data_IF_170546810896
#
_entry.id   IF_170546810896
#
_cell.length_a   1.000
_cell.length_b   1.000
_cell.length_c   1.000
_cell.angle_alpha   90.00
_cell.angle_beta   90.00
_cell.angle_gamma   90.00
#
_symmetry.space_group_name_H-M   'P 1'
#
loop_
_entity.id
_entity.type
_entity.pdbx_description
1 polymer ?
#
# COMPACT_ATOMS: atom_id res chain seq x y z
N UNK A 1 30.60 -35.28 -4.37
CA UNK A 1 30.69 -33.62 -4.52
C UNK A 1 30.45 -33.12 -5.59
N UNK A 2 29.40 -33.84 -6.43
CA UNK A 2 29.23 -33.18 -7.72
C UNK A 2 27.76 -32.14 -7.76
N UNK A 3 27.26 -32.08 -6.77
CA UNK A 3 25.86 -30.98 -6.42
C UNK A 3 26.35 -29.29 -6.25
N UNK A 4 27.59 -29.27 -5.98
CA UNK A 4 28.00 -28.12 -6.06
C UNK A 4 28.50 -27.19 -7.61
N UNK A 5 29.02 -28.14 -8.80
CA UNK A 5 29.07 -27.84 -9.67
C UNK A 5 27.36 -27.04 -10.55
N UNK A 6 26.54 -27.64 -10.01
CA UNK A 6 25.56 -27.49 -10.71
C UNK A 6 24.86 -26.19 -9.87
N UNK A 7 24.77 -25.94 -8.46
CA UNK A 7 24.26 -24.31 -8.28
C UNK A 7 25.49 -23.39 -8.82
N UNK A 8 26.48 -23.63 -9.05
CA UNK A 8 27.54 -22.68 -9.56
C UNK A 8 26.95 -21.99 -10.87
N UNK A 9 26.89 -23.17 -11.79
CA UNK A 9 26.44 -23.12 -12.97
C UNK A 9 24.57 -22.28 -13.03
N UNK A 10 23.91 -22.84 -12.35
CA UNK A 10 22.68 -21.85 -12.30
C UNK A 10 23.28 -20.27 -11.91
N UNK A 11 24.01 -20.17 -10.71
CA UNK A 11 24.27 -19.14 -10.29
C UNK A 11 24.93 -17.84 -11.70
N UNK A 12 25.38 -18.43 -12.58
CA UNK A 12 26.39 -17.82 -13.52
C UNK A 12 25.13 -17.17 -14.44
N UNK A 13 24.14 -17.95 -14.57
CA UNK A 13 23.35 -17.97 -15.46
C UNK A 13 22.00 -16.75 -15.06
N UNK A 14 21.98 -16.92 -13.56
CA UNK A 14 20.95 -15.84 -13.29
C UNK A 14 21.47 -14.18 -13.49
N UNK A 15 22.81 -14.11 -13.59
CA UNK A 15 24.32 -12.97 -13.47
C UNK A 15 24.15 -13.31 -14.81
N UNK A 16 23.74 -13.29 -15.85
CA UNK A 16 23.71 -13.03 -17.58
C UNK A 16 22.68 -12.89 -17.87
N UNK A 17 21.28 -12.32 -17.15
CA UNK A 17 20.09 -12.21 -17.65
C UNK A 17 20.39 -10.77 -17.54
N UNK A 18 20.60 -9.69 -18.43
CA UNK A 18 20.75 -8.40 -17.90
C UNK A 18 19.03 -8.29 -17.61
N UNK A 19 19.20 -7.08 -16.49
CA UNK A 19 18.21 -6.52 -15.93
C UNK A 19 17.83 -5.38 -16.76
N UNK A 20 17.51 -5.42 -17.97
CA UNK A 20 16.68 -4.65 -18.79
C UNK A 20 15.39 -4.01 -19.18
N UNK A 21 15.00 -4.88 -17.45
CA UNK A 21 13.85 -3.91 -17.32
C UNK A 21 14.00 -1.91 -16.26
N UNK A 22 14.74 -2.16 -17.50
CA UNK A 22 14.80 0.21 -17.00
C UNK A 22 13.51 0.33 -17.61
N UNK A 23 12.55 0.60 -17.16
CA UNK A 23 11.60 1.87 -17.27
C UNK A 23 11.90 2.78 -18.54
N UNK A 24 11.21 2.30 -19.40
CA UNK A 24 11.23 3.78 -20.52
C UNK A 24 10.32 4.87 -20.22
N UNK A 25 11.05 5.84 -19.79
CA UNK A 25 10.30 6.96 -19.03
C UNK A 25 9.80 7.65 -20.74
N UNK A 26 8.53 8.16 -20.67
CA UNK A 26 8.09 8.98 -21.99
C UNK A 26 7.80 10.48 -21.49
N UNK A 27 8.83 11.00 -21.90
CA UNK A 27 8.48 12.19 -21.91
C UNK A 27 7.78 13.23 -22.78
N UNK A 28 6.64 13.66 -22.54
CA UNK A 28 6.36 14.40 -23.45
C UNK A 28 5.46 15.71 -22.11
N UNK A 29 5.79 16.71 -23.03
CA UNK A 29 5.83 18.02 -22.48
C UNK A 29 4.21 18.40 -22.17
N UNK A 30 4.36 19.31 -20.91
CA UNK A 30 2.83 19.71 -20.73
C UNK A 30 2.57 20.90 -21.54
N UNK A 31 1.30 20.47 -22.44
CA UNK A 31 0.45 21.21 -23.63
C UNK A 31 -1.12 20.98 -22.37
N UNK A 32 -1.71 22.07 -22.19
CA UNK A 32 -2.39 22.38 -21.30
C UNK A 32 -4.13 21.62 -22.25
N UNK A 33 -4.90 20.22 -21.52
CA UNK A 33 -5.89 20.01 -22.42
C UNK A 33 -6.96 19.48 -20.90
N UNK A 34 -7.99 19.84 -20.45
CA UNK A 34 -8.91 19.05 -19.55
C UNK A 34 -9.65 18.44 -20.59
N UNK A 35 -9.16 16.97 -20.13
CA UNK A 35 -9.54 15.84 -20.16
C UNK A 35 -9.28 14.91 -19.38
N UNK A 36 -9.32 14.23 -18.07
CA UNK A 36 -8.98 13.16 -17.42
C UNK A 36 -7.73 12.06 -17.96
N UNK A 37 -6.80 12.81 -18.38
CA UNK A 37 -5.43 11.70 -17.86
C UNK A 37 -5.68 10.45 -16.56
N UNK A 38 -5.56 9.51 -16.54
CA UNK A 38 -4.98 8.50 -15.62
C UNK A 38 -4.12 8.76 -14.80
N UNK A 39 -4.13 9.55 -14.10
CA UNK A 39 -3.21 9.74 -13.10
C UNK A 39 -2.98 8.33 -12.74
N UNK A 40 -1.79 8.23 -12.74
CA UNK A 40 -1.10 6.33 -12.36
C UNK A 40 -1.13 6.02 -11.03
N UNK A 41 -1.43 7.54 -9.86
CA UNK A 41 -1.73 7.34 -8.57
C UNK A 41 -2.61 6.66 -8.24
N UNK A 42 -2.89 5.91 -6.94
CA UNK A 42 -4.22 5.83 -6.65
C UNK A 42 -4.62 6.57 -5.71
N UNK A 43 -6.30 7.45 -6.10
CA UNK A 43 -6.94 8.00 -5.31
C UNK A 43 -6.73 6.93 -4.00
N UNK A 44 -6.83 8.00 -2.90
CA UNK A 44 -7.21 7.47 -1.31
C UNK A 44 -8.63 8.21 -1.09
N UNK A 45 -9.47 7.55 -0.39
CA UNK A 45 -10.36 7.69 0.40
C UNK A 45 -10.41 8.02 2.41
N UNK A 46 -10.91 8.19 2.60
CA UNK A 46 -10.71 8.33 4.46
C UNK A 46 -12.00 7.18 4.41
N UNK A 47 -10.99 6.08 5.16
CA UNK A 47 -12.59 4.99 5.58
C UNK A 47 -11.95 4.61 6.88
N UNK A 48 -13.39 4.60 7.81
CA UNK A 48 -12.88 4.13 9.26
C UNK A 48 -13.68 3.04 9.86
N UNK A 49 -13.04 2.65 11.22
CA UNK A 49 -13.66 1.67 11.97
C UNK A 49 -13.20 1.80 12.99
N UNK A 50 -14.38 0.86 13.82
CA UNK A 50 -14.10 0.80 15.09
C UNK A 50 -13.68 -1.02 15.58
N UNK A 51 -12.19 -0.16 16.37
CA UNK A 51 -11.64 -2.16 17.03
C UNK A 51 -11.49 -2.03 18.40
N UNK A 52 -11.80 -3.24 18.77
CA UNK A 52 -11.67 -3.32 20.36
C UNK A 52 -10.02 -3.15 20.45
N UNK A 53 -9.73 -2.59 21.74
CA UNK A 53 -8.46 -2.05 22.24
C UNK A 53 -8.05 -0.76 22.62
N UNK A 54 -6.76 -0.43 22.97
CA UNK A 54 -6.78 1.15 23.15
C UNK A 54 -5.76 1.26 21.63
N UNK A 55 -5.53 2.52 21.83
CA UNK A 55 -4.73 3.38 21.03
C UNK A 55 -3.27 3.16 20.73
N UNK A 56 -2.81 2.51 21.76
CA UNK A 56 -1.20 2.06 22.19
C UNK A 56 -0.74 0.57 22.24
N UNK A 57 -1.83 -0.29 22.13
CA UNK A 57 -1.59 -1.61 21.86
C UNK A 57 -0.51 -2.47 21.11
N UNK A 58 -0.20 -1.82 19.97
CA UNK A 58 0.62 -1.99 18.87
C UNK A 58 2.18 -1.10 18.93
N UNK A 59 2.01 -0.04 19.59
CA UNK A 59 3.12 1.01 19.86
C UNK A 59 2.26 2.14 19.43
N UNK A 60 2.64 2.88 18.06
CA UNK A 60 2.05 4.39 18.08
C UNK A 60 0.73 4.19 17.69
N UNK A 61 -0.32 5.07 17.97
CA UNK A 61 -1.44 5.15 17.43
C UNK A 61 -1.96 4.49 15.89
N UNK A 62 -0.90 5.48 15.13
CA UNK A 62 -0.92 4.72 13.65
C UNK A 62 -0.54 4.17 13.41
N UNK A 63 0.72 3.15 14.05
CA UNK A 63 1.03 1.75 13.54
C UNK A 63 -0.45 1.13 14.42
N UNK A 64 -0.96 1.32 14.85
CA UNK A 64 -2.01 0.10 15.90
C UNK A 64 -3.32 0.33 14.97
N UNK A 65 -3.56 1.26 14.30
CA UNK A 65 -4.55 1.42 13.24
C UNK A 65 -4.52 1.23 12.33
N UNK A 66 -3.23 1.20 11.63
CA UNK A 66 -2.95 0.64 10.36
C UNK A 66 -2.28 -1.10 10.02
N UNK A 67 -1.82 -1.68 11.28
CA UNK A 67 -2.14 -2.82 11.41
C UNK A 67 -3.32 -3.39 11.43
N UNK A 68 -4.51 -2.76 12.25
CA UNK A 68 -5.42 -3.51 12.15
C UNK A 68 -6.49 -3.15 10.91
N UNK A 69 -6.21 -2.15 10.33
CA UNK A 69 -7.27 -2.19 8.62
C UNK A 69 -6.45 -3.29 8.02
N UNK A 70 -4.79 -3.41 8.04
CA UNK A 70 -4.33 -4.72 7.02
C UNK A 70 -5.08 -6.08 7.53
N UNK A 71 -5.60 -6.35 8.61
CA UNK A 71 -5.70 -7.64 9.60
C UNK A 71 -7.43 -7.62 8.92
N UNK A 72 -7.93 -6.34 9.16
CA UNK A 72 -9.81 -7.01 8.59
C UNK A 72 -10.13 -6.44 7.39
N UNK A 73 -9.07 -6.01 6.55
CA UNK A 73 -9.29 -5.64 4.96
C UNK A 73 -8.75 -6.30 4.19
N UNK A 74 -7.40 -5.62 3.98
CA UNK A 74 -6.49 -6.17 3.09
C UNK A 74 -5.36 -5.50 2.99
N UNK A 75 -4.68 -6.28 2.58
CA UNK A 75 -3.05 -5.46 2.01
C UNK A 75 -3.10 -4.32 0.94
N UNK A 76 -4.25 -4.85 0.11
CA UNK A 76 -4.60 -4.03 -1.39
C UNK A 76 -5.21 -3.18 -0.68
N UNK A 77 -5.85 -2.68 0.15
CA UNK A 77 -6.42 -1.04 0.54
C UNK A 77 -4.64 -0.28 0.85
N UNK A 78 -4.06 -0.56 0.99
CA UNK A 78 -2.52 0.22 1.25
C UNK A 78 -2.87 1.16 2.06
N UNK A 79 -3.39 1.09 3.36
CA UNK A 79 -3.91 1.97 4.46
C UNK A 79 -2.86 3.29 4.61
N UNK A 80 -2.85 4.17 4.50
CA UNK A 80 -1.98 5.56 4.92
C UNK A 80 -2.55 6.25 6.13
N UNK A 81 -1.41 7.34 6.62
CA UNK A 81 -2.24 8.13 7.44
C UNK A 81 -2.97 8.52 8.09
N UNK A 82 -2.89 7.16 8.96
CA UNK A 82 -3.93 6.25 10.27
C UNK A 82 -4.01 7.39 11.50
N UNK A 83 -5.00 7.53 11.79
CA UNK A 83 -5.64 8.56 12.67
C UNK A 83 -6.11 7.19 13.85
N UNK A 84 -6.51 7.51 14.97
CA UNK A 84 -6.64 6.64 16.22
C UNK A 84 -7.66 7.59 16.80
N UNK A 85 -8.56 7.51 17.50
CA UNK A 85 -9.36 8.19 18.18
C UNK A 85 -9.91 6.99 19.63
N UNK A 86 -9.43 7.07 21.54
CA UNK A 86 -10.20 6.31 21.58
C UNK A 86 -11.49 6.55 22.28
N UNK A 87 -12.03 5.06 22.35
CA UNK A 87 -13.51 5.27 22.71
C UNK A 87 -13.61 4.47 24.23
N UNK A 88 -14.96 4.90 24.31
CA UNK A 88 -15.50 3.95 25.63
C UNK A 88 -15.48 2.56 25.50
N UNK A 89 -15.49 2.02 26.83
CA UNK A 89 -15.19 0.41 26.97
C UNK A 89 -14.21 -0.29 25.70
N UNK A 90 -12.30 -0.07 26.08
CA UNK A 90 -11.77 -0.32 25.49
C UNK A 90 -12.09 -0.64 23.80
N UNK A 91 -12.35 0.63 23.60
CA UNK A 91 -12.13 0.36 21.96
C UNK A 91 -11.73 1.46 21.30
N UNK A 92 -11.18 1.64 20.06
CA UNK A 92 -11.06 2.79 19.41
C UNK A 92 -11.37 2.87 18.33
N UNK A 93 -11.90 4.20 17.83
CA UNK A 93 -12.02 4.46 16.77
C UNK A 93 -10.92 4.43 15.77
N UNK A 94 -10.48 3.65 14.29
CA UNK A 94 -9.33 3.96 13.36
C UNK A 94 -9.75 4.51 11.73
N UNK A 95 -9.19 5.66 11.61
CA UNK A 95 -9.44 6.59 10.39
C UNK A 95 -8.06 6.30 10.04
N UNK A 96 -8.47 5.46 8.68
CA UNK A 96 -7.49 5.62 7.75
C UNK A 96 -7.71 6.23 6.03
N UNK A 97 -6.42 6.63 5.19
CA UNK A 97 -6.47 7.05 3.80
C UNK A 97 -6.37 5.18 3.05
N UNK A 98 -7.45 5.13 2.64
CA UNK A 98 -7.26 3.56 1.76
C UNK A 98 -7.51 4.16 0.17
N UNK A 99 -7.22 2.85 -0.63
CA UNK A 99 -7.64 3.51 -1.88
C UNK A 99 -8.63 3.38 -2.20
N UNK A 100 -9.16 4.17 -3.39
CA UNK A 100 -10.48 4.50 -3.22
C UNK A 100 -11.57 2.90 -3.87
N UNK A 101 -11.70 2.24 -3.43
CA UNK A 101 -12.21 0.94 -3.65
C UNK A 101 -13.73 1.72 -5.08
N UNK A 102 -14.61 2.76 -4.79
CA UNK A 102 -15.38 3.27 -5.54
C UNK A 102 -15.25 4.70 -6.22
N UNK A 103 -14.41 5.01 -7.66
CA UNK A 103 -14.37 6.21 -7.33
C UNK A 103 -14.93 6.97 -8.56
N UNK A 104 -16.67 6.49 -7.78
CA UNK A 104 -17.89 6.82 -8.39
C UNK A 104 -18.78 7.33 -7.63
N UNK A 105 -18.86 7.11 -6.36
CA UNK A 105 -19.93 7.49 -5.02
C UNK A 105 -19.85 9.43 -5.23
N UNK A 106 -21.03 9.86 -6.63
CA UNK A 106 -21.35 10.85 -6.68
C UNK A 106 -22.27 11.12 -4.97
N UNK A 107 -22.22 12.28 -4.05
CA UNK A 107 -23.26 12.35 -3.24
C UNK A 107 -23.40 14.00 -4.02
#
# INVERSE_FOLDING_TARGET
>A
MKVVAIFLASCVLFSLIPTHLSHEEPKVAPTEELMFAPSNQPRYCRSRQVFDGSCTDRGTPRTTCFLDFLGARSASEMPKNCDCTPQPNNKRLCECSVICTDCCVKN
#
